data_IF_787460594882
#
_entry.id   IF_787460594882
#
_cell.length_a   1.000
_cell.length_b   1.000
_cell.length_c   1.000
_cell.angle_alpha   90.00
_cell.angle_beta   90.00
_cell.angle_gamma   90.00
#
_symmetry.space_group_name_H-M   'P 1'
#
loop_
_entity.id
_entity.type
_entity.pdbx_description
1 polymer ?
#
# COMPACT_ATOMS: atom_id res chain seq x y z
N UNK A 1 2.35 -15.91 19.33
CA UNK A 1 3.84 -14.77 19.65
C UNK A 1 3.76 -14.68 18.38
N UNK A 2 4.49 -15.28 17.34
CA UNK A 2 4.62 -15.05 15.73
C UNK A 2 3.79 -14.61 15.08
N UNK A 3 2.34 -15.16 15.16
CA UNK A 3 1.28 -14.73 13.96
C UNK A 3 0.90 -12.84 14.51
N UNK A 4 0.88 -12.08 15.28
CA UNK A 4 1.12 -11.55 15.85
C UNK A 4 1.96 -9.88 15.15
N UNK A 5 2.81 -10.59 15.22
CA UNK A 5 3.95 -10.07 14.67
C UNK A 5 3.61 -9.40 13.32
N UNK A 6 3.54 -10.43 12.37
CA UNK A 6 3.27 -10.18 11.26
C UNK A 6 2.16 -9.82 10.93
N UNK A 7 0.69 -9.26 11.26
CA UNK A 7 0.01 -8.24 11.76
C UNK A 7 0.06 -7.25 11.92
N UNK A 8 1.13 -6.76 12.76
CA UNK A 8 1.61 -5.24 12.71
C UNK A 8 2.07 -4.65 11.83
N UNK A 9 3.51 -5.89 11.15
CA UNK A 9 4.26 -5.64 10.10
C UNK A 9 3.61 -5.17 8.93
N UNK A 10 2.15 -6.16 8.56
CA UNK A 10 1.80 -5.94 7.58
C UNK A 10 0.77 -4.59 7.56
N UNK A 11 0.03 -4.20 8.80
CA UNK A 11 -0.16 -2.95 8.48
C UNK A 11 0.81 -1.70 8.57
N UNK A 12 1.39 -1.73 9.56
CA UNK A 12 2.48 -0.55 8.88
C UNK A 12 3.62 -0.46 7.72
N UNK A 13 3.86 -1.53 7.20
CA UNK A 13 3.92 -1.33 5.75
C UNK A 13 3.04 -1.49 4.68
N UNK A 14 1.55 -1.25 4.89
CA UNK A 14 0.29 -0.60 4.16
C UNK A 14 0.06 0.82 4.64
N UNK A 15 0.47 1.19 5.56
CA UNK A 15 0.49 3.02 5.63
C UNK A 15 1.78 3.41 5.43
N UNK A 16 2.89 3.01 5.61
CA UNK A 16 3.85 3.64 5.30
C UNK A 16 3.70 3.92 3.85
N UNK A 17 3.51 2.38 2.88
CA UNK A 17 3.60 2.47 1.40
C UNK A 17 2.48 3.81 0.98
N UNK A 18 0.86 4.04 1.62
CA UNK A 18 -0.05 4.99 1.33
C UNK A 18 0.51 6.01 1.71
N UNK A 19 1.43 6.64 2.66
CA UNK A 19 2.08 7.81 3.00
C UNK A 19 3.17 7.92 1.73
N UNK A 20 3.99 7.36 1.21
CA UNK A 20 4.74 7.26 0.59
C UNK A 20 3.83 7.28 -1.17
N UNK A 21 3.26 6.80 -1.59
CA UNK A 21 2.57 6.82 -2.53
C UNK A 21 1.55 8.41 -2.84
N UNK A 22 0.91 8.90 -1.80
CA UNK A 22 0.52 10.43 -1.38
C UNK A 22 1.36 11.51 -1.54
N UNK A 23 2.50 10.83 -0.82
CA UNK A 23 3.65 12.27 -0.89
C UNK A 23 4.51 12.45 -2.28
N UNK A 24 4.84 11.31 -2.92
CA UNK A 24 5.31 10.89 -4.58
C UNK A 24 3.81 11.69 -5.22
N UNK A 25 2.73 11.83 -5.15
CA UNK A 25 1.54 12.04 -5.73
C UNK A 25 0.91 13.20 -5.83
N UNK A 26 1.87 14.21 -4.08
CA UNK A 26 1.26 15.37 -4.29
C UNK A 26 0.87 16.04 -5.42
N UNK A 27 2.30 16.31 -6.45
CA UNK A 27 2.09 17.29 -7.53
C UNK A 27 1.34 16.73 -8.83
N UNK A 28 0.35 15.54 -8.61
CA UNK A 28 -0.36 14.86 -9.44
C UNK A 28 -1.66 15.75 -9.53
N UNK A 29 -2.15 16.08 -10.79
CA UNK A 29 -3.96 16.78 -10.78
C UNK A 29 -4.83 15.40 -10.37
N UNK A 30 -5.30 16.35 -9.38
CA UNK A 30 -6.53 16.23 -7.90
C UNK A 30 -7.86 15.78 -8.73
N UNK A 31 -8.62 15.33 -8.19
CA UNK A 31 -10.10 14.94 -8.55
C UNK A 31 -10.56 15.65 -7.76
N UNK A 32 -11.51 16.10 -7.89
CA UNK A 32 -12.75 17.02 -7.22
C UNK A 32 -13.48 16.11 -5.75
N UNK A 33 -13.11 16.76 -5.00
CA UNK A 33 -12.94 16.31 -3.38
C UNK A 33 -11.93 15.72 -2.86
N UNK A 34 -11.08 16.46 -3.19
CA UNK A 34 -9.06 15.59 -3.04
C UNK A 34 -9.12 14.84 -1.81
N UNK A 35 -9.21 15.80 -0.54
CA UNK A 35 -9.67 15.20 1.09
C UNK A 35 -9.76 14.17 1.12
N UNK A 36 -11.53 14.09 1.19
CA UNK A 36 -12.19 13.39 0.65
C UNK A 36 -12.08 12.13 0.48
N UNK A 37 -11.65 11.89 -0.99
CA UNK A 37 -11.33 10.46 -1.57
C UNK A 37 -10.33 9.84 -1.17
N UNK A 38 -9.15 11.04 -0.55
CA UNK A 38 -7.56 10.44 -0.32
C UNK A 38 -7.94 9.28 1.31
N UNK A 39 -8.97 10.37 2.14
CA UNK A 39 -9.16 9.84 3.27
C UNK A 39 -10.02 8.00 3.04
N UNK A 40 -10.98 8.02 2.39
CA UNK A 40 -12.00 7.31 1.89
C UNK A 40 -11.25 6.20 1.27
N UNK A 41 -9.97 5.96 0.03
CA UNK A 41 -9.25 5.17 -0.59
C UNK A 41 -8.53 4.51 0.32
N UNK A 42 -7.51 5.55 1.41
CA UNK A 42 -6.97 4.90 1.90
C UNK A 42 -7.75 4.18 3.35
N UNK A 43 -8.44 4.40 4.01
CA UNK A 43 -9.09 3.55 4.92
C UNK A 43 -9.73 2.31 4.22
N UNK A 44 -10.40 2.16 3.01
CA UNK A 44 -10.57 1.23 2.32
C UNK A 44 -9.41 0.60 2.15
N UNK A 45 -8.42 0.93 1.52
CA UNK A 45 -7.16 -0.15 1.60
C UNK A 45 -6.47 -0.56 2.65
N UNK A 46 -6.50 0.14 3.50
CA UNK A 46 -6.19 -0.26 5.20
C UNK A 46 -7.03 -1.25 6.02
N UNK A 47 -8.56 -1.28 5.26
CA UNK A 47 -9.37 -2.30 5.70
C UNK A 47 -9.15 -3.90 4.59
N UNK A 48 -8.70 -3.87 3.47
CA UNK A 48 -8.33 -4.76 2.93
C UNK A 48 -7.23 -5.52 3.14
N UNK A 49 -6.31 -4.56 3.52
CA UNK A 49 -4.93 -5.08 4.02
C UNK A 49 -5.05 -5.79 5.41
N UNK A 50 -5.89 -5.08 6.29
CA UNK A 50 -6.30 -5.76 7.74
C UNK A 50 -6.84 -7.20 7.54
N UNK A 51 -7.74 -7.13 6.97
CA UNK A 51 -8.79 -8.49 6.45
C UNK A 51 -8.11 -9.61 5.27
N UNK A 52 -6.79 -8.91 4.72
CA UNK A 52 -6.07 -9.89 4.41
C UNK A 52 -5.82 -11.55 4.88
N UNK A 53 -6.40 -12.67 4.79
CA UNK A 53 -6.43 -13.60 5.76
C UNK A 53 -5.01 -13.55 6.02
N UNK A 54 -4.56 -14.41 7.52
CA UNK A 54 -2.84 -14.81 7.49
C UNK A 54 -3.09 -16.11 8.12
N UNK A 55 -2.50 -17.28 6.54
CA UNK A 55 -2.74 -18.38 7.68
C UNK A 55 -1.56 -18.65 7.86
N UNK A 56 -1.82 -19.24 9.49
CA UNK A 56 -0.79 -19.34 10.31
C UNK A 56 -0.18 -21.13 10.17
N UNK A 57 0.13 -21.61 8.97
CA UNK A 57 0.74 -22.84 8.69
C UNK A 57 1.62 -22.40 7.66
N UNK A 58 1.35 -20.91 7.14
CA UNK A 58 2.08 -21.03 5.99
C UNK A 58 3.01 -19.66 5.85
N UNK A 59 2.23 -18.70 6.64
CA UNK A 59 2.47 -17.49 6.79
C UNK A 59 4.01 -17.05 6.67
N UNK A 60 4.90 -18.13 7.35
CA UNK A 60 6.68 -17.57 7.06
C UNK A 60 6.99 -18.10 5.95
N UNK A 61 6.46 -18.54 4.94
CA UNK A 61 7.17 -19.29 3.65
C UNK A 61 7.61 -18.11 2.86
N UNK A 62 8.44 -17.86 2.29
CA UNK A 62 9.26 -16.57 1.47
C UNK A 62 8.14 -16.86 -0.01
N UNK A 63 7.77 -17.67 -0.57
CA UNK A 63 6.54 -17.00 -1.53
C UNK A 63 5.54 -16.70 -1.16
N UNK A 64 4.41 -17.06 0.24
CA UNK A 64 3.15 -16.86 0.43
C UNK A 64 3.39 -15.34 0.94
N UNK A 65 4.61 -14.39 2.17
CA UNK A 65 4.84 -13.73 2.39
C UNK A 65 5.25 -12.53 0.88
N UNK A 66 6.00 -12.89 0.28
CA UNK A 66 6.06 -12.39 -1.01
C UNK A 66 4.15 -11.91 -1.90
N UNK A 67 3.63 -13.13 -2.08
CA UNK A 67 2.53 -12.85 -2.53
C UNK A 67 1.71 -11.31 -1.74
N UNK A 68 1.51 -11.85 -0.50
CA UNK A 68 0.84 -10.94 0.50
C UNK A 68 1.16 -9.96 0.61
N UNK A 69 2.59 -9.66 0.05
CA UNK A 69 2.87 -7.95 0.55
C UNK A 69 2.71 -7.24 -1.30
N UNK A 70 2.65 -8.06 -2.07
CA UNK A 70 2.51 -7.78 -3.24
C UNK A 70 0.83 -7.64 -3.67
N UNK A 71 -0.15 -8.06 -2.78
CA UNK A 71 -1.49 -7.60 -2.74
C UNK A 71 -2.09 -6.81 -2.36
N UNK A 72 -1.19 -6.73 -1.20
CA UNK A 72 -1.33 -5.25 -0.56
C UNK A 72 -0.73 -4.15 -1.18
N UNK A 73 0.05 -4.37 -1.85
CA UNK A 73 0.36 -2.94 -2.77
C UNK A 73 -0.59 -2.92 -3.94
N UNK A 74 -0.86 -3.98 -4.40
CA UNK A 74 -1.83 -3.56 -5.42
C UNK A 74 -2.87 -3.48 -4.84
N UNK A 75 -3.50 -3.31 -3.47
CA UNK A 75 -4.88 -2.45 -2.95
C UNK A 75 -4.28 -1.14 -2.87
N UNK A 76 -2.82 -0.80 -2.36
CA UNK A 76 -2.46 0.30 -2.00
C UNK A 76 -2.69 1.34 -3.54
N UNK A 77 -1.90 0.49 -4.50
CA UNK A 77 -1.43 1.01 -5.72
C UNK A 77 -3.62 1.44 -6.54
N UNK A 78 -4.21 0.09 -6.19
CA UNK A 78 -5.46 0.41 -6.65
C UNK A 78 -6.08 2.07 -6.06
N UNK A 79 -5.88 2.22 -4.75
CA UNK A 79 -6.71 3.41 -4.39
C UNK A 79 -5.96 4.94 -4.61
N UNK A 80 -5.29 5.16 -5.44
CA UNK A 80 -4.98 6.19 -6.87
C UNK A 80 -5.33 6.44 -7.42
N UNK A 81 -6.40 5.45 -8.39
CA UNK A 81 -6.93 4.98 -9.28
C UNK A 81 -8.35 6.18 -8.63
N UNK A 82 -8.65 6.09 -7.66
CA UNK A 82 -9.82 7.02 -6.59
C UNK A 82 -9.82 8.35 -6.63
N UNK A 83 -8.26 8.45 -6.44
CA UNK A 83 -7.80 9.84 -5.72
C UNK A 83 -7.25 11.13 -7.10
N UNK A 84 -6.71 10.34 -8.05
CA UNK A 84 -5.72 10.96 -8.89
C UNK A 84 -6.65 11.19 -10.36
N UNK A 85 -6.75 11.89 -11.10
CA UNK A 85 -6.88 12.13 -12.42
C UNK A 85 -6.10 12.38 -13.35
N UNK A 86 -5.30 10.93 -13.34
CA UNK A 86 -4.07 10.43 -14.42
C UNK A 86 -4.02 9.81 -15.20
N UNK A 87 -3.26 9.77 -16.41
CA UNK A 87 -3.46 8.20 -16.89
C UNK A 87 -2.76 7.26 -15.98
N UNK A 88 -3.19 5.61 -16.40
CA UNK A 88 -2.88 5.02 -15.50
C UNK A 88 -1.60 4.17 -15.57
N UNK A 89 -0.65 4.84 -16.42
CA UNK A 89 1.12 4.87 -16.94
C UNK A 89 1.22 5.42 -15.21
N UNK A 90 0.87 6.62 -15.18
CA UNK A 90 1.52 7.70 -14.23
C UNK A 90 1.56 6.90 -12.38
N UNK A 91 0.13 6.65 -12.64
CA UNK A 91 -0.02 5.89 -11.38
C UNK A 91 0.54 4.52 -11.30
N UNK A 92 0.74 3.67 -12.40
CA UNK A 92 1.70 2.66 -12.23
C UNK A 92 2.89 2.76 -11.47
N UNK A 93 3.84 4.13 -12.58
CA UNK A 93 4.81 4.12 -12.32
C UNK A 93 5.25 5.11 -10.82
N UNK A 94 3.97 5.78 -10.57
CA UNK A 94 4.32 6.38 -8.61
C UNK A 94 4.29 4.95 -8.17
N UNK A 95 3.55 4.37 -8.53
CA UNK A 95 3.44 3.16 -7.41
C UNK A 95 4.81 2.38 -7.17
N UNK A 96 4.99 2.03 -8.24
CA UNK A 96 5.94 1.52 -8.00
C UNK A 96 7.57 2.09 -7.68
N UNK A 97 7.64 3.49 -7.74
CA UNK A 97 8.84 4.38 -7.22
C UNK A 97 8.27 4.19 -5.75
N UNK A 98 7.60 4.22 -5.24
CA UNK A 98 6.58 4.63 -3.85
C UNK A 98 7.07 3.55 -3.31
N UNK A 99 6.55 2.36 -3.29
CA UNK A 99 7.13 0.82 -2.94
C UNK A 99 8.75 0.84 -3.03
N UNK A 100 9.59 1.15 -4.16
CA UNK A 100 10.75 1.30 -3.89
C UNK A 100 10.90 1.99 -3.13
N UNK A 101 11.01 3.22 -2.78
CA UNK A 101 11.28 4.30 -1.86
C UNK A 101 10.89 3.59 -0.32
N UNK A 102 9.90 3.21 -0.06
CA UNK A 102 9.68 2.69 1.21
C UNK A 102 10.41 1.40 1.80
N UNK A 103 10.79 0.48 0.70
CA UNK A 103 11.26 -0.98 0.65
C UNK A 103 13.13 -0.21 0.85
N UNK A 104 13.12 0.64 0.37
CA UNK A 104 14.49 1.44 0.25
C UNK A 104 14.45 2.05 2.04
N UNK A 105 13.87 2.58 2.23
CA UNK A 105 13.44 3.42 3.41
C UNK A 105 13.72 2.20 4.86
N UNK A 106 12.83 0.67 4.55
CA UNK A 106 13.03 -0.03 5.48
C UNK A 106 14.27 -1.03 5.47
N UNK A 107 14.96 -0.79 4.64
CA UNK A 107 16.42 -1.39 4.61
C UNK A 107 17.47 -0.73 5.47
N UNK A 108 17.27 0.83 5.08
CA UNK A 108 18.50 1.79 5.88
C UNK A 108 17.84 2.05 7.33
N UNK A 109 16.79 2.04 7.42
CA UNK A 109 16.23 2.82 8.90
C UNK A 109 16.13 1.08 9.69
#
# INVERSE_FOLDING_TARGET
>A
MWASELFFTKIAFGIELLIMMHLLGIEMQKKRHFFLRVSLSSLLALILVAFYPIFDSVSYTWWYSSIMYFVCFLFCAASLFFVYDVQWKKIFLISVYSYTAQHLAYQIF
#
